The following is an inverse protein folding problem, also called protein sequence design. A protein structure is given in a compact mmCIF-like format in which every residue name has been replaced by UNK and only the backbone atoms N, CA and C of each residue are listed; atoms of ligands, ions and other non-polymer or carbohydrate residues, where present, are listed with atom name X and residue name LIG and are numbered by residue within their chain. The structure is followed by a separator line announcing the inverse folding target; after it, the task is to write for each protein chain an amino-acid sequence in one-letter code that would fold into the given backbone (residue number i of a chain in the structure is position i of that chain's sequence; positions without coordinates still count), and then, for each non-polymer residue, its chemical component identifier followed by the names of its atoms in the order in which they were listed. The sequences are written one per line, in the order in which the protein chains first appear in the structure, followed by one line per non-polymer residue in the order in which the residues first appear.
data_IF_056868950402
#
_entry.id   IF_056868950402
#
_cell.length_a   1.000
_cell.length_b   1.000
_cell.length_c   1.000
_cell.angle_alpha   90.00
_cell.angle_beta   90.00
_cell.angle_gamma   90.00
#
_symmetry.space_group_name_H-M   'P 1'
#
loop_
_entity.id
_entity.type
_entity.pdbx_description
1 polymer ?
#
# COMPACT_ATOMS: atom_id res chain seq x y z
N UNK A 1 -3.93 -29.45 4.18
CA UNK A 1 -4.16 -28.60 3.17
C UNK A 1 -3.87 -27.17 3.82
N UNK A 2 -3.07 -26.31 3.54
CA UNK A 2 -2.61 -25.03 4.22
C UNK A 2 -3.77 -24.38 3.49
N UNK A 3 -5.20 -24.37 4.02
CA UNK A 3 -5.93 -23.34 3.56
C UNK A 3 -5.05 -21.55 2.92
N UNK A 4 -4.64 -21.65 2.08
CA UNK A 4 -4.30 -20.32 1.71
C UNK A 4 -5.35 -19.14 1.51
N UNK A 5 -5.14 -18.15 3.17
CA UNK A 5 -6.29 -17.11 3.32
C UNK A 5 -6.33 -16.21 1.71
N UNK A 6 -7.50 -16.13 1.26
CA UNK A 6 -7.67 -15.21 0.33
C UNK A 6 -6.48 -14.13 0.52
N UNK A 7 -6.09 -13.19 -0.92
CA UNK A 7 -5.44 -12.19 -0.17
C UNK A 7 -6.01 -10.64 0.44
N UNK A 8 -5.70 -9.98 0.92
CA UNK A 8 -6.47 -9.03 1.77
C UNK A 8 -7.67 -8.35 0.94
N UNK A 9 -8.55 -8.06 1.05
CA UNK A 9 -9.30 -6.92 0.21
C UNK A 9 -8.76 -5.86 0.52
N UNK A 10 -8.60 -4.91 -0.82
CA UNK A 10 -7.23 -3.55 -0.91
C UNK A 10 -8.63 -2.55 -0.41
N UNK A 11 -9.51 -2.50 -1.05
CA UNK A 11 -10.69 -1.29 -0.44
C UNK A 11 -10.32 -0.45 1.15
N UNK A 12 -10.43 -1.46 2.21
CA UNK A 12 -10.07 -1.07 3.04
C UNK A 12 -8.47 0.07 3.37
N UNK A 13 -7.65 -0.57 2.59
CA UNK A 13 -6.37 0.06 2.38
C UNK A 13 -6.40 0.95 1.45
N UNK A 14 -7.07 1.12 0.50
CA UNK A 14 -6.93 2.29 -0.28
C UNK A 14 -7.62 3.88 0.64
N UNK A 15 -9.04 3.54 0.82
CA UNK A 15 -10.05 4.62 1.73
C UNK A 15 -8.86 4.66 3.10
N UNK A 16 -8.17 4.10 3.87
CA UNK A 16 -7.08 4.38 5.08
C UNK A 16 -5.98 5.12 4.19
N UNK A 17 -4.89 4.93 3.06
CA UNK A 17 -4.44 5.69 1.98
C UNK A 17 -5.12 6.92 1.59
N UNK A 18 -5.79 6.94 1.42
CA UNK A 18 -6.39 8.48 1.17
C UNK A 18 -6.47 9.52 1.78
N UNK A 19 -7.62 8.91 3.45
CA UNK A 19 -7.51 9.37 4.22
C UNK A 19 -6.65 10.33 4.83
N UNK A 20 -5.30 9.72 4.76
CA UNK A 20 -3.87 10.37 5.39
C UNK A 20 -3.29 10.61 4.26
N UNK A 21 -3.26 10.17 2.96
CA UNK A 21 -3.10 11.21 2.33
C UNK A 21 -3.55 12.50 2.22
N UNK A 22 -4.42 13.14 2.46
CA UNK A 22 -4.99 14.05 2.48
C UNK A 22 -5.34 15.10 3.60
N UNK A 23 -4.97 13.79 4.81
CA UNK A 23 -4.42 14.77 6.16
C UNK A 23 -3.33 15.32 6.29
N UNK A 24 -2.71 14.86 5.28
CA UNK A 24 -1.00 15.56 5.23
C UNK A 24 -0.84 16.44 3.89
N UNK A 25 -2.08 17.13 3.55
CA UNK A 25 -2.07 17.96 1.94
C UNK A 25 -2.08 17.81 1.02
N UNK A 26 -1.93 16.24 0.79
CA UNK A 26 -2.58 16.03 -0.49
C UNK A 26 -3.73 16.59 -1.02
N UNK A 27 -4.22 16.41 -2.62
CA UNK A 27 -5.25 16.83 -3.03
C UNK A 27 -6.03 15.28 -3.58
N UNK A 28 -6.86 15.35 -3.65
CA UNK A 28 -7.82 14.14 -3.71
C UNK A 28 -7.70 13.41 -5.22
N UNK A 29 -6.92 14.23 -6.30
CA UNK A 29 -6.65 13.42 -7.26
C UNK A 29 -5.35 12.91 -6.98
N UNK A 30 -4.86 13.83 -6.44
CA UNK A 30 -2.91 13.03 -6.42
C UNK A 30 -3.30 11.93 -4.87
N UNK A 31 -4.22 12.03 -4.43
CA UNK A 31 -3.92 10.94 -3.40
C UNK A 31 -4.89 9.42 -3.96
N UNK A 32 -5.62 9.64 -4.49
CA UNK A 32 -6.50 8.62 -5.25
C UNK A 32 -5.33 7.84 -6.42
N UNK A 33 -4.76 8.61 -7.21
CA UNK A 33 -3.43 8.40 -7.75
C UNK A 33 -2.61 7.63 -7.35
N UNK A 34 -1.84 8.19 -5.94
CA UNK A 34 -1.02 7.57 -4.89
C UNK A 34 -1.56 6.08 -4.43
N UNK A 35 -2.46 6.39 -4.38
CA UNK A 35 -3.15 5.43 -3.08
C UNK A 35 -3.11 3.89 -4.12
N UNK A 36 -3.90 4.33 -5.26
CA UNK A 36 -4.18 3.77 -6.44
C UNK A 36 -2.93 2.65 -6.90
N UNK A 37 -1.63 3.24 -7.25
CA UNK A 37 -0.38 3.09 -7.18
C UNK A 37 0.18 2.13 -6.66
N UNK A 38 -0.20 2.28 -5.14
CA UNK A 38 0.48 1.72 -3.86
C UNK A 38 0.15 0.26 -3.59
N UNK A 39 -1.47 0.01 -3.81
CA UNK A 39 -2.13 -0.86 -3.93
C UNK A 39 -1.91 -1.68 -5.35
N UNK A 40 -1.91 -1.42 -6.00
CA UNK A 40 -1.85 -2.45 -7.43
C UNK A 40 -0.16 -2.84 -7.31
N UNK A 41 0.73 -2.02 -6.64
CA UNK A 41 2.45 -2.39 -6.51
C UNK A 41 2.31 -3.52 -5.55
N UNK A 42 1.90 -3.35 -4.37
CA UNK A 42 1.87 -4.54 -3.35
C UNK A 42 1.30 -5.57 -3.34
N UNK A 43 -0.10 -5.46 -4.43
CA UNK A 43 -0.57 -7.00 -5.06
C UNK A 43 0.05 -7.52 -6.17
N UNK A 44 0.77 -6.78 -6.85
CA UNK A 44 2.11 -7.42 -7.94
C UNK A 44 3.05 -7.81 -7.54
N UNK A 45 3.44 -7.42 -6.08
CA UNK A 45 4.61 -7.98 -5.66
C UNK A 45 4.25 -9.27 -4.23
N UNK A 46 2.78 -9.30 -4.04
CA UNK A 46 2.87 -10.14 -2.76
C UNK A 46 3.12 -9.22 -1.52
N UNK A 47 3.38 -8.33 -1.69
CA UNK A 47 4.03 -7.05 -0.48
C UNK A 47 3.31 -6.94 0.69
N UNK A 48 1.78 -7.75 0.80
CA UNK A 48 0.72 -7.95 1.64
C UNK A 48 1.26 -7.81 3.13
N UNK A 49 2.80 -8.38 3.21
CA UNK A 49 3.40 -8.48 4.63
C UNK A 49 4.17 -7.14 5.19
N UNK A 50 4.48 -7.10 4.65
CA UNK A 50 5.23 -6.08 4.59
C UNK A 50 4.50 -4.55 5.40
N UNK A 51 2.79 -4.44 4.96
CA UNK A 51 2.29 -3.31 5.40
C UNK A 51 1.90 -3.75 7.01
N UNK A 52 2.39 -5.17 7.45
CA UNK A 52 2.23 -5.22 8.85
C UNK A 52 3.30 -4.35 9.99
N UNK A 53 2.80 -4.70 10.91
CA UNK A 53 3.65 -4.03 12.00
C UNK A 53 5.33 -4.22 12.49
N UNK A 54 4.84 -5.93 12.42
CA UNK A 54 6.05 -6.67 12.89
C UNK A 54 6.87 -7.12 11.36
N UNK A 55 6.38 -6.43 10.32
CA UNK A 55 7.21 -6.15 9.27
C UNK A 55 8.82 -6.43 9.45
N UNK A 56 9.32 -7.03 8.67
CA UNK A 56 11.08 -6.61 8.69
C UNK A 56 11.85 -5.65 8.31
N UNK A 57 12.57 -5.16 8.28
CA UNK A 57 13.45 -3.74 7.47
C UNK A 57 13.40 -3.72 6.11
N UNK A 58 13.86 -5.35 5.38
CA UNK A 58 13.75 -5.74 4.15
C UNK A 58 12.89 -5.13 2.97
N UNK A 59 11.26 -5.96 3.60
CA UNK A 59 10.22 -5.87 3.59
C UNK A 59 9.62 -4.37 3.43
N UNK A 60 10.06 -3.41 4.83
CA UNK A 60 9.58 -2.18 4.99
C UNK A 60 10.43 -1.38 3.87
N UNK A 61 11.65 -1.28 3.59
CA UNK A 61 12.94 -0.98 2.17
C UNK A 61 11.79 -1.13 1.11
N UNK A 62 11.13 -2.28 0.61
CA UNK A 62 10.74 -2.72 -0.62
C UNK A 62 9.26 -1.92 -0.55
N UNK A 63 8.64 -1.49 0.83
CA UNK A 63 6.95 -0.76 0.43
C UNK A 63 7.67 0.79 0.09
N UNK A 64 9.01 1.65 0.73
CA UNK A 64 9.55 2.60 0.71
C UNK A 64 9.84 2.97 -1.20
N UNK A 65 10.36 1.97 -1.69
CA UNK A 65 10.55 1.99 -2.77
C UNK A 65 9.58 1.89 -4.07
N UNK A 66 8.72 1.27 -3.25
CA UNK A 66 7.17 1.42 -4.21
C UNK A 66 7.06 2.92 -3.86
N UNK A 67 6.41 3.58 -2.48
CA UNK A 67 5.99 4.54 -2.59
C UNK A 67 6.80 5.52 -3.13
N UNK A 68 8.44 5.86 -3.60
CA UNK A 68 8.58 6.64 -4.15
C UNK A 68 8.86 6.08 -5.48
N UNK A 69 8.02 5.33 -6.41
CA UNK A 69 7.81 5.20 -7.89
C UNK A 69 6.27 5.57 -7.88
N UNK A 70 5.73 5.62 -6.77
CA UNK A 70 3.77 6.20 -6.53
C UNK A 70 3.80 7.38 -6.77
N UNK A 71 5.06 8.41 -6.00
CA UNK A 71 4.97 9.42 -5.96
C UNK A 71 5.09 10.58 -7.40
N UNK A 72 4.20 11.07 -7.95
CA UNK A 72 4.54 10.99 -9.01
C UNK A 72 3.73 12.73 -9.24
#
# INVERSE_FOLDING_TARGET
QAMLSPPPDPAPMLIDCQVQCEQRGGGMEQCHAYCGCMVDAVQAQSLWPALRPDATPELKGRLRDLAAICTR
#
